data_IF_582132620891
#
_entry.id   IF_582132620891
#
_cell.length_a   1.000
_cell.length_b   1.000
_cell.length_c   1.000
_cell.angle_alpha   90.00
_cell.angle_beta   90.00
_cell.angle_gamma   90.00
#
_symmetry.space_group_name_H-M   'P 1'
#
loop_
_entity.id
_entity.type
_entity.pdbx_description
1 polymer ?
#
# COMPACT_ATOMS: atom_id res chain seq x y z
N UNK A 1 2.55 20.99 2.33
CA UNK A 1 1.16 20.28 2.81
C UNK A 1 1.41 19.62 0.87
N UNK A 2 1.11 17.94 1.11
CA UNK A 2 1.53 17.52 -0.44
C UNK A 2 0.21 17.76 -1.14
N UNK A 3 -0.77 18.98 -0.43
CA UNK A 3 -2.51 19.33 -0.94
C UNK A 3 -2.09 20.44 -2.48
N UNK A 4 -0.39 21.25 -2.28
CA UNK A 4 -0.02 22.33 -2.80
C UNK A 4 1.11 21.87 -4.06
N UNK A 5 1.13 21.04 -4.26
CA UNK A 5 2.08 20.75 -5.27
C UNK A 5 1.56 20.32 -6.57
N UNK A 6 1.70 20.39 -7.73
CA UNK A 6 1.30 20.35 -8.85
C UNK A 6 1.66 18.57 -9.28
N UNK A 7 2.71 17.81 -8.84
CA UNK A 7 2.75 16.49 -9.04
C UNK A 7 3.08 15.97 -7.62
N UNK A 8 2.52 15.65 -6.34
CA UNK A 8 2.63 14.92 -5.07
C UNK A 8 3.34 13.10 -5.15
N UNK A 9 3.25 12.83 -6.36
CA UNK A 9 3.80 11.71 -6.43
C UNK A 9 5.06 11.70 -6.63
N UNK A 10 5.27 12.53 -8.27
CA UNK A 10 6.98 12.60 -8.65
C UNK A 10 6.79 11.93 -10.03
N UNK A 11 7.57 11.98 -10.53
CA UNK A 11 8.21 10.66 -12.06
C UNK A 11 8.59 9.63 -11.16
N UNK A 12 9.70 9.74 -10.19
CA UNK A 12 10.76 8.78 -9.46
C UNK A 12 9.60 7.58 -8.76
N UNK A 13 8.88 8.27 -7.97
CA UNK A 13 7.77 7.91 -7.09
C UNK A 13 8.11 5.98 -7.44
N UNK A 14 7.44 5.22 -8.63
CA UNK A 14 7.20 4.16 -8.60
C UNK A 14 8.44 3.35 -9.00
N UNK A 15 9.72 4.05 -9.55
CA UNK A 15 11.08 3.30 -9.42
C UNK A 15 11.55 3.49 -7.77
N UNK A 16 11.37 4.25 -6.95
CA UNK A 16 11.59 3.93 -6.08
C UNK A 16 10.87 2.79 -4.72
N UNK A 17 9.46 2.36 -5.35
CA UNK A 17 9.18 1.85 -4.70
C UNK A 17 8.90 0.27 -5.00
N UNK A 18 9.44 0.37 -6.64
CA UNK A 18 9.92 -1.52 -6.91
C UNK A 18 11.46 -1.75 -6.59
N UNK A 19 12.62 -0.65 -6.33
CA UNK A 19 13.47 -1.02 -5.37
C UNK A 19 13.31 -1.42 -3.96
N UNK A 20 12.04 -0.84 -3.40
CA UNK A 20 12.08 -0.96 -1.77
C UNK A 20 11.27 -2.91 -2.13
N UNK A 21 10.04 -2.80 -2.73
CA UNK A 21 9.72 -3.94 -3.14
C UNK A 21 10.79 -5.25 -3.12
N UNK A 22 11.80 -5.10 -4.21
CA UNK A 22 12.80 -6.07 -4.60
C UNK A 22 13.90 -5.85 -3.56
N UNK A 23 14.08 -5.55 -2.57
CA UNK A 23 15.05 -5.18 -1.03
C UNK A 23 14.32 -5.93 -0.16
N UNK A 24 13.00 -6.33 -0.22
CA UNK A 24 12.28 -6.71 0.68
C UNK A 24 11.94 -8.25 0.87
N UNK A 25 11.97 -8.83 2.01
CA UNK A 25 11.22 -9.63 2.28
C UNK A 25 9.87 -10.10 2.22
N UNK A 26 9.30 -9.61 2.54
CA UNK A 26 7.69 -8.85 2.84
C UNK A 26 7.29 -8.05 2.87
N UNK A 27 6.19 -7.29 2.08
CA UNK A 27 5.68 -6.51 1.82
C UNK A 27 4.36 -6.23 2.13
N UNK A 28 3.96 -5.46 3.17
CA UNK A 28 2.64 -5.08 3.91
C UNK A 28 1.18 -3.99 3.42
N UNK A 29 0.54 -4.31 2.63
CA UNK A 29 -0.41 -3.67 2.19
C UNK A 29 -1.00 -2.74 3.76
N UNK A 30 -1.34 -1.52 4.19
CA UNK A 30 -1.19 -0.70 5.04
C UNK A 30 -1.93 0.93 4.83
N UNK A 31 -2.43 0.91 3.49
CA UNK A 31 -2.55 2.21 3.09
C UNK A 31 -3.97 3.10 3.37
N UNK A 32 -5.00 2.13 3.88
CA UNK A 32 -6.40 2.37 4.24
C UNK A 32 -7.24 3.03 3.55
N UNK A 33 -8.27 3.76 3.56
CA UNK A 33 -9.53 3.98 2.95
C UNK A 33 -9.09 5.25 1.94
N UNK A 34 -8.30 5.46 1.29
CA UNK A 34 -7.58 6.77 1.11
C UNK A 34 -8.29 6.53 -0.95
N UNK A 35 -9.36 7.05 -1.46
CA UNK A 35 -9.81 7.17 -2.81
C UNK A 35 -8.64 7.31 -3.54
N UNK A 36 -8.04 8.35 -3.58
CA UNK A 36 -6.87 8.83 -4.51
C UNK A 36 -5.75 7.62 -4.56
N UNK A 37 -5.55 7.05 -3.66
CA UNK A 37 -4.30 6.04 -3.30
C UNK A 37 -4.89 5.13 -3.49
N UNK A 38 -6.05 4.45 -4.37
CA UNK A 38 -6.96 3.23 -4.88
C UNK A 38 -6.46 3.04 -6.00
N UNK A 39 -6.64 3.85 -6.99
CA UNK A 39 -5.97 4.22 -8.43
C UNK A 39 -4.49 3.66 -8.60
N UNK A 40 -3.81 4.32 -7.67
CA UNK A 40 -2.29 4.41 -7.95
C UNK A 40 -1.77 2.58 -7.19
N UNK A 41 -2.59 2.02 -6.12
CA UNK A 41 -2.35 1.08 -5.54
C UNK A 41 -3.04 0.12 -6.74
N UNK A 42 -3.99 0.39 -6.90
CA UNK A 42 -4.44 -0.87 -8.34
C UNK A 42 -2.89 -1.14 -9.44
N UNK A 43 -2.41 -0.28 -9.69
CA UNK A 43 -1.42 -0.37 -10.45
C UNK A 43 -0.10 -1.30 -9.99
N UNK A 44 0.17 -0.57 -8.77
CA UNK A 44 0.89 -1.40 -7.81
C UNK A 44 0.39 -2.99 -7.99
N UNK A 45 -0.99 -3.22 -6.87
CA UNK A 45 -1.20 -4.60 -6.77
C UNK A 45 -0.92 -5.68 -7.94
N UNK A 46 -0.72 -4.89 -9.14
CA UNK A 46 -0.56 -6.13 -9.88
C UNK A 46 0.50 -6.38 -10.48
N UNK A 47 1.74 -5.66 -9.83
CA UNK A 47 2.76 -6.04 -10.15
C UNK A 47 3.59 -7.06 -8.53
N UNK A 48 2.60 -6.94 -7.71
CA UNK A 48 3.08 -7.62 -6.33
C UNK A 48 2.22 -8.82 -5.70
N UNK A 49 3.12 -10.04 -6.43
CA UNK A 49 2.59 -11.28 -6.34
C UNK A 49 2.24 -11.71 -4.79
N UNK A 50 2.90 -11.61 -3.96
CA UNK A 50 2.63 -11.82 -2.44
C UNK A 50 2.32 -10.70 -2.29
N UNK A 51 1.59 -10.05 -2.06
CA UNK A 51 0.98 -8.84 -0.97
C UNK A 51 0.36 -9.04 -0.07
N UNK A 52 0.58 -9.18 0.93
CA UNK A 52 -0.30 -9.49 2.23
C UNK A 52 -1.14 -8.01 3.09
N UNK A 53 -1.89 -8.18 3.66
CA UNK A 53 -2.05 -6.77 4.70
C UNK A 53 -2.37 -7.70 5.92
N UNK A 54 -2.65 -6.47 7.00
CA UNK A 54 -2.35 -7.13 8.46
C UNK A 54 -4.44 -7.22 8.79
N UNK A 55 -5.20 -6.38 7.63
CA UNK A 55 -6.76 -6.58 7.91
C UNK A 55 -6.99 -5.81 6.94
N UNK A 56 -8.10 -6.20 6.64
CA UNK A 56 -9.10 -5.71 5.08
C UNK A 56 -9.91 -4.49 5.75
N UNK A 57 -10.30 -3.81 5.30
CA UNK A 57 -11.73 -3.08 5.69
C UNK A 57 -13.24 -3.40 4.63
N UNK A 58 -13.88 -3.10 5.13
CA UNK A 58 -15.51 -3.97 4.71
C UNK A 58 -15.92 -3.28 2.85
N UNK A 59 -14.82 -2.72 2.23
CA UNK A 59 -14.58 -1.96 0.87
C UNK A 59 -13.44 -2.59 0.21
N UNK A 60 -12.69 -3.95 1.18
CA UNK A 60 -12.01 -4.83 0.54
C UNK A 60 -10.16 -4.06 0.21
N UNK A 61 -10.31 -2.74 0.54
CA UNK A 61 -8.75 -2.04 0.71
C UNK A 61 -8.00 -2.46 2.26
N UNK A 62 -6.63 -2.23 2.39
CA UNK A 62 -5.98 -2.27 3.57
C UNK A 62 -6.15 -1.44 4.61
N UNK A 63 -6.44 -1.85 5.70
CA UNK A 63 -6.22 -1.24 6.84
C UNK A 63 -5.08 0.03 7.26
N UNK A 64 -5.71 1.06 7.73
CA UNK A 64 -4.43 1.78 8.33
C UNK A 64 -3.90 0.79 9.81
N UNK A 65 -2.40 0.43 9.52
CA UNK A 65 -1.86 0.10 10.77
C UNK A 65 -2.06 1.20 12.26
N UNK A 66 -2.27 2.14 11.75
CA UNK A 66 -2.32 3.02 13.64
C UNK A 66 -3.50 2.49 14.39
N UNK A 67 -4.63 1.62 14.31
CA UNK A 67 -5.70 1.75 14.63
C UNK A 67 -5.61 -0.27 14.75
N UNK A 68 -4.82 -1.26 14.72
CA UNK A 68 -4.05 -2.40 14.39
C UNK A 68 -4.22 -2.82 15.86
N UNK A 69 -4.18 -3.96 16.90
CA UNK A 69 -3.63 -4.50 17.53
C UNK A 69 -2.22 -5.00 17.22
N UNK A 70 -0.70 -4.91 18.29
CA UNK A 70 0.32 -5.21 17.96
C UNK A 70 0.33 -7.02 17.86
N UNK A 71 -0.66 -7.55 18.38
CA UNK A 71 -0.35 -8.78 17.62
C UNK A 71 -0.74 -9.45 16.53
N UNK A 72 -1.52 -8.57 15.64
CA UNK A 72 -1.68 -8.84 14.38
C UNK A 72 -1.14 -9.33 13.45
N UNK A 73 -1.54 -10.70 12.66
CA UNK A 73 -0.73 -11.78 11.63
C UNK A 73 -1.00 -11.25 10.35
N UNK A 74 0.01 -11.00 9.63
CA UNK A 74 -0.16 -10.51 8.07
C UNK A 74 -1.14 -11.73 7.55
N UNK A 75 -2.20 -11.15 6.34
CA UNK A 75 -3.16 -12.32 5.94
C UNK A 75 -3.18 -12.01 4.27
N UNK A 76 -3.14 -12.83 2.92
CA UNK A 76 -3.12 -12.71 2.22
C UNK A 76 -3.67 -12.24 1.83
N UNK A 77 -3.27 -10.85 0.73
CA UNK A 77 -4.30 -9.78 -0.14
C UNK A 77 -4.95 -9.97 -1.33
N UNK A 78 -3.63 -10.66 -2.32
CA UNK A 78 -4.46 -10.68 -3.52
C UNK A 78 -4.28 -11.92 -4.14
#
# INVERSE_FOLDING_TARGET
MLKRVEDPVGPDNDSYIQKCVSESNLVIACWGNHDKLLNLAKVLMDSLPNLVCLKRNKNGTPHHPLYLSKDVTPVTYN
#
